data_IF_727663061916
#
_entry.id   IF_727663061916
#
_cell.length_a   1.000
_cell.length_b   1.000
_cell.length_c   1.000
_cell.angle_alpha   90.00
_cell.angle_beta   90.00
_cell.angle_gamma   90.00
#
_symmetry.space_group_name_H-M   'P 1'
#
loop_
_entity.id
_entity.type
_entity.pdbx_description
1 polymer ?
#
# COMPACT_ATOMS: atom_id res chain seq x y z
N UNK A 1 -33.93 27.20 -4.84
CA UNK A 1 -33.54 26.76 -6.59
C UNK A 1 -32.13 26.42 -6.26
N UNK A 2 -32.06 24.76 -6.26
CA UNK A 2 -31.14 23.85 -6.66
C UNK A 2 -30.65 24.19 -7.94
N UNK A 3 -28.77 25.07 -8.00
CA UNK A 3 -27.96 25.35 -9.59
C UNK A 3 -26.86 23.93 -9.26
N UNK A 4 -26.95 22.75 -9.98
CA UNK A 4 -25.56 22.10 -10.13
C UNK A 4 -25.08 23.07 -10.66
N UNK A 5 -23.78 23.47 -9.78
CA UNK A 5 -22.36 23.81 -10.67
C UNK A 5 -21.38 23.01 -10.50
N UNK A 6 -21.06 21.94 -11.92
CA UNK A 6 -20.80 21.73 -12.93
C UNK A 6 -19.02 21.68 -12.49
N UNK A 7 -18.82 20.27 -11.95
CA UNK A 7 -17.33 20.13 -12.97
C UNK A 7 -15.98 20.74 -12.43
N UNK A 8 -15.82 21.07 -11.29
CA UNK A 8 -14.23 21.61 -10.45
C UNK A 8 -14.35 20.67 -9.36
N UNK A 9 -13.42 19.54 -8.78
CA UNK A 9 -13.26 19.33 -7.95
C UNK A 9 -11.98 19.77 -7.27
N UNK A 10 -12.14 20.25 -6.25
CA UNK A 10 -10.82 20.73 -5.22
C UNK A 10 -9.94 19.80 -5.13
N UNK A 11 -8.86 19.78 -5.48
CA UNK A 11 -7.70 19.21 -5.36
C UNK A 11 -6.66 19.89 -4.11
N UNK A 12 -7.40 20.78 -3.18
CA UNK A 12 -6.80 21.85 -2.41
C UNK A 12 -7.44 21.77 -0.99
N UNK A 13 -6.21 21.65 -0.53
CA UNK A 13 -6.71 22.33 1.07
C UNK A 13 -6.63 23.93 0.92
N UNK A 14 -7.73 24.44 1.61
CA UNK A 14 -7.98 25.87 1.07
C UNK A 14 -7.77 26.78 2.45
N UNK A 15 -6.80 27.43 2.23
CA UNK A 15 -6.63 28.02 3.48
C UNK A 15 -7.24 29.44 3.63
N UNK A 16 -8.06 29.66 4.87
CA UNK A 16 -8.64 31.35 5.62
C UNK A 16 -8.21 32.25 6.27
N UNK A 17 -8.19 33.32 6.36
CA UNK A 17 -7.46 34.11 7.22
C UNK A 17 -8.79 34.43 8.03
N UNK A 18 -8.15 33.76 9.56
CA UNK A 18 -9.27 34.38 10.80
C UNK A 18 -9.03 35.37 11.52
N UNK A 19 -9.36 36.57 11.91
CA UNK A 19 -9.85 37.22 13.18
C UNK A 19 -9.78 36.26 13.97
N UNK A 20 -9.60 36.51 15.25
CA UNK A 20 -9.33 36.29 16.57
C UNK A 20 -9.98 36.91 17.63
N UNK A 21 -11.05 36.85 19.05
CA UNK A 21 -11.20 37.84 19.70
C UNK A 21 -10.16 38.69 20.39
N UNK A 22 -9.01 38.16 20.57
CA UNK A 22 -8.21 38.89 21.00
C UNK A 22 -7.08 39.43 20.40
N UNK A 23 -7.47 39.98 19.29
CA UNK A 23 -6.93 40.64 18.04
C UNK A 23 -5.69 39.86 17.30
N UNK A 24 -5.55 38.81 17.87
CA UNK A 24 -4.74 37.79 16.76
C UNK A 24 -5.27 37.72 15.72
N UNK A 25 -4.29 37.89 14.71
CA UNK A 25 -4.78 37.00 13.40
C UNK A 25 -4.46 35.30 13.20
N UNK A 26 -5.26 34.52 13.07
CA UNK A 26 -4.75 33.04 13.12
C UNK A 26 -5.03 32.40 11.59
N UNK A 27 -4.56 31.55 10.67
CA UNK A 27 -4.57 30.94 9.56
C UNK A 27 -5.17 30.04 9.62
N UNK A 28 -6.66 29.32 9.24
CA UNK A 28 -7.18 28.26 9.33
C UNK A 28 -7.29 27.43 7.64
N UNK A 29 -6.57 26.10 7.78
CA UNK A 29 -6.59 25.21 6.63
C UNK A 29 -7.70 24.54 7.09
N UNK A 30 -8.51 24.12 5.59
CA UNK A 30 -9.28 23.37 5.58
C UNK A 30 -9.29 22.66 4.24
N UNK A 31 -9.42 21.32 4.28
CA UNK A 31 -9.71 20.49 3.19
C UNK A 31 -10.50 19.08 3.88
N UNK A 32 -10.88 18.36 2.86
CA UNK A 32 -11.75 17.21 2.39
C UNK A 32 -11.39 15.94 2.98
N UNK A 33 -11.14 14.86 4.10
CA UNK A 33 -10.76 13.71 4.75
C UNK A 33 -12.11 12.91 4.58
N UNK A 34 -11.82 11.48 3.98
CA UNK A 34 -13.72 10.59 3.90
C UNK A 34 -14.48 11.04 4.23
N UNK A 35 -15.08 12.35 3.46
CA UNK A 35 -16.50 12.88 3.27
C UNK A 35 -16.55 13.82 3.84
N UNK A 36 -15.86 14.22 5.13
CA UNK A 36 -15.84 14.89 6.19
C UNK A 36 -15.13 16.42 6.20
N UNK A 37 -15.27 17.41 6.13
CA UNK A 37 -14.52 19.16 6.43
C UNK A 37 -13.64 19.03 7.47
N UNK A 38 -12.23 18.54 7.43
CA UNK A 38 -11.39 18.72 8.74
C UNK A 38 -11.04 20.40 8.55
N UNK A 39 -10.26 20.29 9.75
CA UNK A 39 -9.87 21.85 9.81
C UNK A 39 -8.95 22.16 10.58
N UNK A 40 -7.39 23.10 10.59
CA UNK A 40 -6.40 23.21 11.37
C UNK A 40 -6.06 24.47 11.44
N UNK A 41 -5.75 25.00 12.59
CA UNK A 41 -5.73 26.58 12.20
C UNK A 41 -4.01 26.64 12.80
N UNK A 42 -3.45 27.56 12.39
CA UNK A 42 -2.22 28.05 12.29
C UNK A 42 -1.98 29.19 12.86
N UNK A 43 -1.03 30.03 13.62
CA UNK A 43 -0.31 31.19 13.96
C UNK A 43 0.09 32.18 12.56
N UNK A 44 0.93 31.09 11.99
CA UNK A 44 2.03 31.74 10.88
C UNK A 44 0.89 31.13 9.59
N UNK A 45 1.29 32.67 8.80
CA UNK A 45 0.44 32.26 7.24
C UNK A 45 1.74 31.49 6.39
N UNK A 46 3.07 31.21 7.03
CA UNK A 46 3.59 30.21 5.88
C UNK A 46 3.49 28.82 6.37
N UNK A 47 3.37 28.67 7.64
CA UNK A 47 3.02 26.99 8.10
C UNK A 47 1.87 26.81 7.46
N UNK A 48 0.59 27.43 7.17
CA UNK A 48 -0.60 26.87 6.48
C UNK A 48 -0.43 26.97 5.29
N UNK A 49 0.41 27.85 4.49
CA UNK A 49 0.98 27.20 2.77
C UNK A 49 1.65 26.40 3.17
N UNK A 50 2.49 26.05 3.70
CA UNK A 50 3.71 24.84 3.77
C UNK A 50 2.41 23.41 4.05
N UNK A 51 1.28 23.47 4.93
CA UNK A 51 1.18 22.27 5.53
C UNK A 51 -0.27 21.99 4.16
N UNK A 52 -1.31 23.56 3.40
CA UNK A 52 -1.59 23.03 2.45
C UNK A 52 -0.86 22.82 1.44
N UNK A 53 0.12 22.91 0.43
CA UNK A 53 1.23 21.87 0.10
C UNK A 53 1.41 20.62 0.10
N UNK A 54 0.89 20.26 0.90
CA UNK A 54 1.48 19.09 1.98
C UNK A 54 0.37 17.87 2.03
N UNK A 55 -0.88 18.58 1.56
CA UNK A 55 -2.20 17.53 1.60
C UNK A 55 -2.59 17.62 0.27
N UNK A 56 -2.47 16.40 -0.21
CA UNK A 56 -3.22 15.90 -1.47
C UNK A 56 -4.57 15.00 -1.02
N UNK A 57 -5.71 15.61 -2.08
CA UNK A 57 -6.71 14.55 -1.72
C UNK A 57 -7.12 13.31 -3.26
N UNK A 58 -7.09 12.23 -2.89
CA UNK A 58 -6.95 11.40 -4.05
C UNK A 58 -8.73 10.98 -3.82
N UNK A 59 -9.62 11.37 -4.79
CA UNK A 59 -10.96 10.98 -4.94
C UNK A 59 -11.24 9.26 -5.33
N UNK A 60 -11.41 8.39 -5.10
CA UNK A 60 -11.53 7.16 -5.81
C UNK A 60 -13.24 6.94 -5.42
N UNK A 61 -13.99 6.36 -6.91
CA UNK A 61 -15.02 6.26 -7.11
C UNK A 61 -15.58 4.93 -7.97
N UNK A 62 -16.58 3.99 -7.72
CA UNK A 62 -16.89 3.17 -9.01
C UNK A 62 -18.87 2.96 -8.67
N UNK A 63 -19.08 2.12 -9.40
CA UNK A 63 -20.45 1.61 -9.68
C UNK A 63 -21.21 1.51 -8.43
N UNK A 64 -20.82 1.03 -7.38
CA UNK A 64 -20.91 -0.37 -6.38
C UNK A 64 -19.93 0.37 -5.65
N UNK A 65 -20.42 0.08 -3.91
CA UNK A 65 -19.90 0.33 -2.66
C UNK A 65 -18.48 -1.01 -2.65
N UNK A 66 -19.24 -2.16 -3.09
CA UNK A 66 -17.52 -3.17 -2.85
C UNK A 66 -16.88 -2.76 -4.04
N UNK A 67 -16.92 -1.91 -5.27
CA UNK A 67 -16.06 -1.53 -6.26
C UNK A 67 -15.19 -0.53 -5.63
N UNK A 68 -15.93 -0.06 -5.04
CA UNK A 68 -15.29 1.79 -4.50
C UNK A 68 -14.63 1.41 -3.03
N UNK A 69 -15.11 0.18 -2.28
CA UNK A 69 -13.99 -0.50 -1.15
C UNK A 69 -12.60 -0.90 -2.00
N UNK A 70 -12.76 -2.02 -3.29
CA UNK A 70 -12.22 -2.10 -3.84
C UNK A 70 -10.57 -1.27 -4.38
N UNK A 71 -11.21 -0.22 -5.00
CA UNK A 71 -10.40 0.29 -5.80
C UNK A 71 -9.42 1.46 -4.76
N UNK A 72 -9.88 1.23 -3.43
CA UNK A 72 -9.81 2.67 -2.59
C UNK A 72 -8.50 1.30 -1.48
N UNK A 73 -8.86 0.69 -1.23
CA UNK A 73 -7.64 -0.09 -1.17
C UNK A 73 -6.30 -0.24 -1.80
N UNK A 74 -6.81 -0.57 -3.30
CA UNK A 74 -5.81 -0.31 -4.21
C UNK A 74 -4.76 0.65 -4.21
N UNK A 75 -5.56 1.63 -4.01
CA UNK A 75 -4.89 3.33 -4.09
C UNK A 75 -3.70 3.19 -2.70
N UNK A 76 -4.89 3.21 -1.69
CA UNK A 76 -3.98 2.62 -0.36
C UNK A 76 -2.77 2.09 -0.50
N UNK A 77 -2.60 0.98 -0.59
CA UNK A 77 -1.58 0.08 -1.23
C UNK A 77 -0.49 0.50 -2.25
N UNK A 78 -1.22 1.54 -3.08
CA UNK A 78 0.17 2.05 -4.10
C UNK A 78 0.31 3.43 -3.21
N UNK A 79 -0.09 4.27 -2.49
CA UNK A 79 0.26 5.09 -1.82
C UNK A 79 1.26 4.45 -0.75
N UNK A 80 1.36 3.40 -0.30
CA UNK A 80 1.79 3.31 0.57
C UNK A 80 3.33 2.38 0.36
N UNK A 81 3.48 1.99 -0.81
CA UNK A 81 4.21 1.33 -1.76
C UNK A 81 5.64 2.43 -2.14
N UNK A 82 4.83 3.26 -2.94
CA UNK A 82 5.13 4.10 -3.63
C UNK A 82 6.36 5.23 -2.60
N UNK A 83 5.37 5.62 -1.07
CA UNK A 83 6.33 6.15 0.17
C UNK A 83 7.48 5.26 0.74
N UNK A 84 7.37 4.02 0.67
CA UNK A 84 8.01 3.27 0.83
C UNK A 84 9.66 3.04 -0.06
N UNK A 85 9.20 2.94 -0.99
CA UNK A 85 9.81 3.43 -2.29
C UNK A 85 11.12 4.38 -2.01
N UNK A 86 10.46 5.32 -2.02
CA UNK A 86 11.15 6.70 -2.14
C UNK A 86 11.96 6.76 -0.71
N UNK A 87 11.11 5.98 0.52
CA UNK A 87 12.19 6.27 1.67
C UNK A 87 13.54 5.22 1.18
N UNK A 88 13.54 3.72 1.07
CA UNK A 88 14.46 2.67 1.50
C UNK A 88 14.74 2.48 -0.21
N UNK A 89 14.34 3.09 -1.32
CA UNK A 89 14.52 2.63 -2.88
C UNK A 89 13.67 1.09 -3.43
N UNK A 90 14.03 0.92 -4.52
CA UNK A 90 13.68 -0.22 -5.20
C UNK A 90 14.67 -1.31 -5.65
N UNK A 91 13.96 -2.37 -5.96
CA UNK A 91 14.99 -3.77 -6.09
C UNK A 91 13.89 -4.19 -7.50
N UNK A 92 14.87 -5.28 -8.02
CA UNK A 92 13.79 -5.75 -8.56
C UNK A 92 12.73 -7.07 -8.14
N UNK A 93 11.69 -5.96 -8.82
CA UNK A 93 9.72 -6.73 -8.43
C UNK A 93 10.22 -8.39 -9.00
N UNK A 94 8.69 -8.58 -8.98
CA UNK A 94 7.92 -9.74 -9.31
C UNK A 94 8.67 -10.97 -8.75
N UNK A 95 8.86 -11.16 -7.40
CA UNK A 95 9.65 -12.18 -6.75
C UNK A 95 11.62 -12.70 -7.13
N UNK A 96 11.74 -11.91 -8.24
CA UNK A 96 13.49 -11.86 -8.59
C UNK A 96 14.46 -11.59 -7.83
N UNK A 97 14.11 -10.59 -6.92
CA UNK A 97 15.11 -10.02 -5.76
C UNK A 97 15.41 -11.02 -4.79
N UNK A 98 14.02 -11.79 -4.80
CA UNK A 98 14.20 -13.03 -3.37
C UNK A 98 14.77 -14.32 -4.20
N UNK A 99 14.72 -14.61 -5.15
CA UNK A 99 15.07 -15.71 -6.03
C UNK A 99 16.89 -15.75 -6.15
N UNK A 100 17.17 -14.36 -6.22
CA UNK A 100 18.37 -14.30 -6.20
C UNK A 100 19.07 -14.50 -5.27
N UNK A 101 18.49 -14.42 -3.59
CA UNK A 101 19.39 -14.49 -2.61
C UNK A 101 19.84 -15.91 -2.31
N UNK A 102 21.16 -15.94 -1.92
CA UNK A 102 21.58 -17.33 -1.59
C UNK A 102 22.09 -17.39 -0.02
N UNK A 103 21.58 -17.91 0.92
CA UNK A 103 22.14 -18.14 2.11
C UNK A 103 23.04 -19.07 2.43
N UNK A 104 22.79 -19.71 3.60
CA UNK A 104 23.54 -20.72 4.23
C UNK A 104 22.60 -22.22 4.30
N UNK A 105 21.56 -21.88 4.67
CA UNK A 105 20.56 -22.37 4.15
C UNK A 105 19.53 -23.07 3.20
N UNK A 106 19.98 -24.40 2.84
CA UNK A 106 19.02 -24.79 1.46
C UNK A 106 17.76 -24.76 1.35
N UNK A 107 16.65 -25.14 2.47
CA UNK A 107 15.27 -24.82 2.96
C UNK A 107 15.01 -23.50 2.43
N UNK A 108 15.88 -22.57 3.58
CA UNK A 108 15.43 -21.26 2.80
C UNK A 108 16.03 -20.63 1.72
N UNK A 109 16.82 -20.84 1.22
CA UNK A 109 17.28 -20.69 -0.39
C UNK A 109 16.16 -21.15 -1.46
N UNK A 110 15.08 -22.42 -1.10
CA UNK A 110 14.40 -22.99 -2.28
C UNK A 110 12.87 -22.39 -1.75
N UNK A 111 12.65 -21.92 -0.37
CA UNK A 111 11.65 -21.55 -0.30
C UNK A 111 11.52 -19.89 -0.75
N UNK A 112 12.39 -19.26 -0.62
CA UNK A 112 12.53 -17.74 -1.37
C UNK A 112 11.94 -17.51 -2.76
N UNK A 113 12.42 -18.77 -3.45
CA UNK A 113 12.13 -19.41 -5.15
C UNK A 113 10.38 -19.23 -5.16
N UNK A 114 10.01 -19.62 -4.10
CA UNK A 114 8.39 -19.92 -4.17
C UNK A 114 7.87 -18.55 -4.67
N UNK A 115 7.81 -17.85 -4.30
CA UNK A 115 7.11 -16.44 -4.90
C UNK A 115 7.41 -16.34 -6.04
N UNK A 116 8.27 -16.33 -7.19
CA UNK A 116 8.91 -16.18 -8.15
C UNK A 116 7.96 -17.17 -8.89
N UNK A 117 7.87 -18.81 -8.30
CA UNK A 117 7.48 -19.87 -9.05
C UNK A 117 6.12 -19.72 -9.13
N UNK A 118 5.23 -19.40 -7.90
CA UNK A 118 3.88 -18.98 -7.86
C UNK A 118 3.59 -18.02 -9.16
N UNK A 119 4.07 -16.60 -9.49
CA UNK A 119 4.11 -15.65 -10.22
C UNK A 119 3.80 -16.16 -11.63
N UNK A 120 5.20 -17.39 -12.15
CA UNK A 120 4.83 -17.56 -13.38
C UNK A 120 4.06 -18.84 -13.42
N UNK A 121 3.77 -19.42 -12.81
CA UNK A 121 2.99 -20.04 -12.33
C UNK A 121 1.56 -19.67 -12.79
N UNK A 122 0.79 -18.26 -11.86
CA UNK A 122 -0.42 -18.20 -12.18
C UNK A 122 -0.47 -17.27 -13.82
N UNK A 123 0.44 -17.12 -14.67
CA UNK A 123 0.88 -16.25 -15.68
C UNK A 123 0.93 -17.45 -16.84
N UNK A 124 0.92 -18.67 -16.50
CA UNK A 124 1.06 -19.83 -17.61
C UNK A 124 2.57 -19.55 -18.20
N UNK A 125 3.41 -18.98 -17.81
CA UNK A 125 4.47 -19.10 -18.33
C UNK A 125 5.57 -20.31 -18.12
N UNK A 126 4.85 -21.03 -18.93
CA UNK A 126 5.56 -22.87 -18.38
C UNK A 126 7.04 -22.45 -19.59
N UNK A 127 7.94 -22.70 -18.45
CA UNK A 127 9.25 -23.17 -18.59
C UNK A 127 10.49 -22.52 -19.63
N UNK A 128 10.00 -21.46 -20.87
CA UNK A 128 10.84 -21.28 -21.92
C UNK A 128 12.02 -20.14 -21.74
N UNK A 129 11.91 -19.46 -21.13
CA UNK A 129 13.21 -18.55 -20.31
C UNK A 129 13.56 -18.58 -19.09
N UNK A 130 14.64 -18.91 -18.98
CA UNK A 130 15.10 -18.59 -17.23
C UNK A 130 15.47 -16.91 -17.35
N UNK A 131 14.77 -16.36 -17.02
CA UNK A 131 15.05 -14.72 -16.68
C UNK A 131 16.72 -14.57 -15.98
N UNK A 132 17.52 -13.96 -16.83
CA UNK A 132 18.75 -13.63 -16.42
C UNK A 132 18.73 -12.41 -15.30
N UNK A 133 19.90 -12.16 -14.24
CA UNK A 133 19.97 -11.90 -13.53
C UNK A 133 19.62 -10.07 -14.00
N UNK A 134 18.89 -9.76 -13.06
CA UNK A 134 18.42 -8.58 -12.92
C UNK A 134 17.07 -8.06 -15.05
N UNK A 135 16.83 -9.19 -15.16
CA UNK A 135 15.76 -9.40 -15.90
C UNK A 135 14.32 -9.78 -14.98
N UNK A 136 13.12 -8.87 -15.64
CA UNK A 136 12.13 -9.33 -14.79
C UNK A 136 10.91 -9.08 -16.25
N UNK A 137 9.86 -9.70 -16.16
CA UNK A 137 8.56 -10.09 -16.72
C UNK A 137 7.49 -9.04 -16.22
N UNK A 138 7.42 -8.20 -17.52
CA UNK A 138 6.05 -7.32 -17.28
C UNK A 138 4.41 -8.39 -17.54
N UNK A 139 3.88 -9.30 -16.65
CA UNK A 139 2.72 -9.83 -16.77
C UNK A 139 1.71 -9.28 -17.74
N UNK A 140 1.59 -7.91 -17.73
CA UNK A 140 0.56 -7.32 -18.21
C UNK A 140 0.54 -6.90 -19.59
N UNK A 141 1.79 -6.88 -20.04
CA UNK A 141 2.85 -6.28 -21.68
C UNK A 141 3.09 -7.63 -21.83
N UNK A 142 3.45 -8.81 -21.35
CA UNK A 142 4.09 -9.77 -22.06
C UNK A 142 5.54 -9.35 -22.33
N UNK A 143 6.16 -8.52 -21.70
CA UNK A 143 7.77 -7.82 -22.08
C UNK A 143 8.74 -8.80 -21.13
N UNK A 144 9.85 -8.91 -21.81
CA UNK A 144 10.76 -9.42 -20.78
C UNK A 144 11.91 -8.85 -20.96
N UNK A 145 12.70 -8.08 -20.27
CA UNK A 145 13.90 -7.55 -20.31
C UNK A 145 14.38 -6.74 -18.95
N UNK A 146 15.72 -6.26 -18.81
CA UNK A 146 16.10 -4.99 -17.60
C UNK A 146 14.72 -4.52 -16.87
N UNK A 147 14.31 -5.42 -15.36
CA UNK A 147 13.48 -4.70 -14.86
C UNK A 147 13.18 -3.13 -14.49
N UNK A 148 14.03 -2.81 -15.14
CA UNK A 148 14.02 -0.82 -14.84
C UNK A 148 13.38 -0.39 -16.18
N UNK A 149 13.71 -1.02 -17.23
CA UNK A 149 13.19 -0.55 -18.44
C UNK A 149 11.31 -1.49 -18.83
N UNK A 150 11.18 -2.32 -18.48
CA UNK A 150 9.72 -3.01 -18.48
C UNK A 150 9.08 -2.53 -17.01
N UNK A 151 9.87 -1.79 -16.08
CA UNK A 151 8.60 -0.92 -14.67
C UNK A 151 8.32 -1.96 -13.83
N UNK A 152 9.29 -2.90 -13.44
CA UNK A 152 8.48 -3.96 -12.40
C UNK A 152 9.72 -3.81 -10.97
N UNK A 153 9.04 -3.00 -10.65
CA UNK A 153 9.80 -3.13 -9.25
C UNK A 153 8.85 -2.82 -7.72
N UNK A 154 10.12 -3.24 -7.08
CA UNK A 154 9.59 -3.63 -5.59
C UNK A 154 10.02 -2.57 -4.17
N UNK A 155 9.38 -2.31 -3.24
CA UNK A 155 9.97 -1.24 -2.26
C UNK A 155 11.02 -2.69 -1.73
N UNK A 156 12.28 -2.39 -0.88
CA UNK A 156 13.00 -2.78 -0.29
C UNK A 156 12.48 -2.98 1.05
N UNK A 157 11.92 -2.35 1.68
CA UNK A 157 11.32 -2.19 3.16
C UNK A 157 9.98 -3.35 2.81
N UNK A 158 9.36 -3.23 2.20
CA UNK A 158 8.05 -4.37 2.00
C UNK A 158 8.63 -5.70 1.35
N UNK A 159 9.73 -5.53 0.92
CA UNK A 159 10.24 -7.27 0.44
C UNK A 159 10.88 -7.80 1.98
N UNK A 160 11.76 -6.41 2.51
CA UNK A 160 12.53 -7.13 4.46
C UNK A 160 11.32 -7.51 5.25
N UNK A 161 10.71 -6.69 5.04
CA UNK A 161 9.03 -6.79 6.36
C UNK A 161 8.30 -8.23 5.81
N UNK A 162 8.28 -8.88 4.79
CA UNK A 162 7.81 -9.58 4.05
C UNK A 162 8.55 -11.07 4.60
N UNK A 163 10.19 -10.92 4.17
CA UNK A 163 10.96 -12.19 5.04
C UNK A 163 10.77 -12.54 5.98
N UNK A 164 10.73 -11.34 7.30
CA UNK A 164 11.02 -11.33 8.61
C UNK A 164 9.61 -11.56 9.40
N UNK A 165 8.76 -11.37 8.30
CA UNK A 165 7.55 -11.76 9.00
C UNK A 165 7.33 -13.16 9.35
N UNK A 166 7.50 -13.62 7.42
CA UNK A 166 7.49 -15.28 7.04
C UNK A 166 7.92 -16.12 8.23
N UNK A 167 9.78 -15.86 7.77
CA UNK A 167 10.35 -16.54 9.04
C UNK A 167 9.77 -16.23 10.69
N UNK A 168 9.23 -15.28 11.62
CA UNK A 168 9.18 -15.47 12.59
C UNK A 168 7.63 -16.32 12.41
N UNK A 169 6.85 -16.28 11.78
CA UNK A 169 5.67 -17.31 12.27
C UNK A 169 6.17 -18.52 11.81
N UNK A 170 7.16 -18.95 10.81
CA UNK A 170 7.49 -20.03 10.20
C UNK A 170 8.54 -20.76 11.64
N UNK A 171 9.01 -19.95 12.31
CA UNK A 171 9.67 -20.39 13.36
C UNK A 171 9.20 -20.30 14.77
N UNK A 172 7.70 -19.70 15.27
CA UNK A 172 6.62 -19.95 15.80
C UNK A 172 6.04 -21.33 15.40
N UNK A 173 6.08 -21.81 14.41
CA UNK A 173 5.04 -22.98 13.95
C UNK A 173 6.09 -24.27 14.44
N UNK A 174 7.21 -23.84 13.68
CA UNK A 174 8.32 -25.16 13.96
C UNK A 174 8.72 -25.31 15.42
N UNK A 175 8.65 -24.50 16.20
CA UNK A 175 8.64 -24.83 18.06
C UNK A 175 7.56 -25.13 18.93
N UNK A 176 6.12 -24.95 17.69
CA UNK A 176 4.86 -25.81 18.78
C UNK A 176 4.72 -26.61 18.32
N UNK A 177 4.43 -27.46 19.80
CA UNK A 177 4.57 -28.72 19.20
C UNK A 177 2.98 -29.48 20.01
N UNK A 178 1.79 -28.35 20.09
CA UNK A 178 0.76 -29.17 20.35
C UNK A 178 0.05 -27.17 20.65
N UNK A 179 -1.74 -27.78 20.31
CA UNK A 179 -2.93 -26.37 20.78
C UNK A 179 -3.84 -27.40 21.48
N UNK A 180 -3.78 -26.35 22.29
CA UNK A 180 -4.98 -26.59 23.27
C UNK A 180 -6.44 -25.66 22.91
N UNK A 181 -7.38 -26.68 22.75
CA UNK A 181 -8.25 -25.99 21.75
C UNK A 181 -9.72 -26.36 23.00
N UNK A 182 -10.65 -25.19 22.94
CA UNK A 182 -11.81 -25.19 23.78
C UNK A 182 -12.98 -25.58 22.97
N UNK A 183 -13.90 -26.51 23.98
CA UNK A 183 -14.90 -26.94 22.73
C UNK A 183 -15.71 -25.67 22.71
N UNK A 184 -16.11 -25.33 21.25
CA UNK A 184 -17.42 -24.41 21.14
C UNK A 184 -18.22 -24.55 22.05
N UNK A 185 -18.76 -23.96 23.18
CA UNK A 185 -19.94 -23.51 23.77
C UNK A 185 -21.02 -23.13 23.08
N UNK A 186 -21.86 -24.14 23.27
CA UNK A 186 -23.27 -23.76 22.46
C UNK A 186 -24.12 -22.57 23.30
N UNK A 187 -24.10 -21.41 22.72
CA UNK A 187 -24.83 -20.73 23.16
C UNK A 187 -25.97 -20.60 23.27
N UNK A 188 -26.21 -20.95 24.79
CA UNK A 188 -27.52 -21.13 25.01
C UNK A 188 -28.80 -19.70 24.39
N UNK A 189 -29.02 -20.70 23.43
CA UNK A 189 -30.82 -19.58 22.96
C UNK A 189 -31.50 -18.73 24.11
N UNK A 190 -31.03 -17.50 23.98
CA UNK A 190 -32.46 -17.19 25.38
C UNK A 190 -33.72 -17.28 24.57
N UNK A 191 -34.68 -18.21 25.47
CA UNK A 191 -36.12 -17.99 25.18
C UNK A 191 -36.31 -16.85 25.51
N UNK A 192 -37.25 -16.30 24.85
CA UNK A 192 -37.96 -14.78 24.98
C UNK A 192 -39.04 -15.34 25.53
#
# INVERSE_FOLDING_TARGET
AAGAASGRWPVSAHIARQKVKDGSTRWRVRWWEKGRLQSKTFVKRYDAEMFARKVGVIKVGAPTENEVNALKYKVEDCINATHSAFKSGVVAGGGIALAEIKTSSEILNAALQVPFRQLKNNVGLDDHRPLKVGEAINVVTGEIGPWQKVGVMDPVDVLIAQVESAISIASLLATTSGMIVEEPKHLKQEQE
#
